data_IF_639028590477
#
_entry.id   IF_639028590477
#
_cell.length_a   1.000
_cell.length_b   1.000
_cell.length_c   1.000
_cell.angle_alpha   90.00
_cell.angle_beta   90.00
_cell.angle_gamma   90.00
#
_symmetry.space_group_name_H-M   'P 1'
#
loop_
_entity.id
_entity.type
_entity.pdbx_description
1 polymer ?
#
# COMPACT_ATOMS: atom_id res chain seq x y z
N UNK A 1 28.10 -73.07 5.28
CA UNK A 1 28.33 -71.99 3.96
C UNK A 1 26.11 -71.66 3.66
N UNK A 2 25.52 -70.47 4.13
CA UNK A 2 24.62 -70.02 3.93
C UNK A 2 24.03 -69.96 2.96
N UNK A 3 23.28 -70.10 1.53
CA UNK A 3 22.60 -69.51 0.21
C UNK A 3 21.31 -68.77 0.67
N UNK A 4 21.85 -67.51 0.33
CA UNK A 4 21.02 -66.47 0.22
C UNK A 4 19.87 -66.45 -0.94
N UNK A 5 18.43 -66.38 -0.17
CA UNK A 5 17.31 -66.39 -1.29
C UNK A 5 17.07 -64.70 -1.20
N UNK A 6 17.82 -64.86 -3.04
CA UNK A 6 17.30 -63.21 -3.24
C UNK A 6 16.08 -63.10 -3.98
N UNK A 7 15.19 -62.35 -2.87
CA UNK A 7 13.93 -61.95 -3.18
C UNK A 7 13.72 -60.95 -4.30
N UNK A 8 12.98 -61.37 -5.37
CA UNK A 8 12.61 -60.39 -6.60
C UNK A 8 11.85 -59.37 -5.98
N UNK A 9 11.99 -58.30 -5.93
CA UNK A 9 10.95 -57.43 -5.81
C UNK A 9 10.91 -56.60 -6.95
N UNK A 10 9.45 -56.69 -7.70
CA UNK A 10 9.06 -56.53 -8.28
C UNK A 10 8.26 -54.89 -8.20
N UNK A 11 10.02 -53.75 -8.61
CA UNK A 11 9.11 -52.91 -8.05
C UNK A 11 8.32 -52.14 -9.17
N UNK A 12 7.27 -51.80 -8.69
CA UNK A 12 5.59 -51.77 -9.85
C UNK A 12 6.24 -50.10 -9.91
N UNK A 13 6.90 -49.58 -10.96
CA UNK A 13 7.03 -48.13 -11.20
C UNK A 13 5.38 -47.52 -12.01
N UNK A 14 5.35 -46.99 -10.79
CA UNK A 14 3.77 -46.43 -11.05
C UNK A 14 3.98 -44.97 -11.66
N UNK A 15 4.32 -45.14 -13.35
CA UNK A 15 4.59 -44.10 -14.22
C UNK A 15 3.32 -43.17 -13.77
N UNK A 16 3.81 -41.73 -13.15
CA UNK A 16 2.71 -40.95 -13.61
C UNK A 16 2.72 -40.23 -14.80
N UNK A 17 2.28 -41.03 -15.38
CA UNK A 17 2.39 -40.38 -17.35
C UNK A 17 1.51 -38.77 -16.98
N UNK A 18 1.99 -38.23 -17.22
CA UNK A 18 1.65 -36.83 -16.87
C UNK A 18 0.76 -36.88 -18.36
N UNK A 19 -1.00 -37.05 -18.86
CA UNK A 19 -1.43 -36.91 -19.54
C UNK A 19 -1.38 -35.85 -19.90
N UNK A 20 -0.84 -35.12 -21.28
CA UNK A 20 -0.67 -33.91 -21.95
C UNK A 20 -2.10 -33.50 -21.82
N UNK A 21 -2.39 -32.24 -21.26
CA UNK A 21 -3.24 -31.72 -21.45
C UNK A 21 -3.79 -30.91 -22.56
N UNK A 22 -4.95 -31.46 -23.30
CA UNK A 22 -5.48 -31.50 -24.80
C UNK A 22 -5.33 -29.52 -24.69
N UNK A 23 -4.68 -29.42 -26.16
CA UNK A 23 -4.62 -28.07 -26.48
C UNK A 23 -5.91 -26.42 -26.22
N UNK A 24 -7.11 -27.49 -25.91
CA UNK A 24 -8.34 -27.05 -25.76
C UNK A 24 -8.61 -26.78 -24.32
N UNK A 25 -8.23 -28.09 -23.78
CA UNK A 25 -8.83 -28.11 -22.33
C UNK A 25 -7.42 -26.59 -21.66
N UNK A 26 -6.18 -26.74 -22.60
CA UNK A 26 -5.44 -25.94 -21.76
C UNK A 26 -6.06 -24.32 -22.20
N UNK A 27 -6.34 -24.33 -22.97
CA UNK A 27 -7.00 -22.71 -23.53
C UNK A 27 -8.07 -22.00 -22.61
N UNK A 28 -9.29 -23.25 -22.37
CA UNK A 28 -10.19 -23.06 -20.95
C UNK A 28 -9.66 -23.17 -19.87
N UNK A 29 -8.77 -23.56 -19.84
CA UNK A 29 -8.02 -23.47 -18.06
C UNK A 29 -7.64 -21.95 -17.92
N UNK A 30 -6.75 -21.50 -19.07
CA UNK A 30 -6.34 -19.99 -19.12
C UNK A 30 -7.28 -19.10 -19.35
N UNK A 31 -8.24 -19.37 -19.93
CA UNK A 31 -9.49 -18.60 -19.93
C UNK A 31 -10.53 -18.34 -18.67
N UNK A 32 -10.24 -19.52 -17.71
CA UNK A 32 -10.83 -19.13 -16.44
C UNK A 32 -10.15 -18.53 -15.46
N UNK A 33 -8.89 -18.70 -15.41
CA UNK A 33 -8.45 -18.36 -14.49
C UNK A 33 -8.12 -16.55 -15.03
N UNK A 34 -7.94 -16.27 -15.82
CA UNK A 34 -8.24 -14.70 -16.73
C UNK A 34 -9.37 -14.02 -16.09
N UNK A 35 -10.25 -15.31 -16.07
CA UNK A 35 -12.10 -14.27 -15.66
C UNK A 35 -11.94 -14.56 -14.65
N UNK A 36 -11.41 -15.54 -13.49
CA UNK A 36 -11.45 -15.20 -12.15
C UNK A 36 -10.22 -14.08 -11.31
N UNK A 37 -8.69 -13.61 -12.45
CA UNK A 37 -8.09 -12.51 -11.82
C UNK A 37 -8.53 -11.48 -12.05
N UNK A 38 -9.94 -11.08 -13.40
CA UNK A 38 -10.45 -9.71 -13.97
C UNK A 38 -11.41 -9.72 -12.63
N UNK A 39 -12.41 -10.53 -12.32
CA UNK A 39 -13.62 -10.83 -10.96
C UNK A 39 -12.90 -10.10 -10.10
N UNK A 40 -12.13 -11.08 -9.30
CA UNK A 40 -10.98 -10.38 -8.23
C UNK A 40 -10.81 -9.15 -8.11
N UNK A 41 -10.26 -8.50 -9.01
CA UNK A 41 -9.50 -6.91 -9.68
C UNK A 41 -10.65 -6.60 -9.29
N UNK A 42 -12.20 -6.27 -10.36
CA UNK A 42 -13.24 -5.90 -9.96
C UNK A 42 -13.75 -5.18 -8.95
N UNK A 43 -13.82 -6.23 -8.20
CA UNK A 43 -14.36 -6.69 -6.58
C UNK A 43 -13.42 -5.40 -5.70
N UNK A 44 -12.20 -5.70 -5.88
CA UNK A 44 -11.31 -5.03 -5.24
C UNK A 44 -11.55 -3.00 -5.45
N UNK A 45 -11.63 -3.42 -6.64
CA UNK A 45 -11.76 -2.06 -7.32
C UNK A 45 -12.99 -1.78 -6.83
N UNK A 46 -14.11 -2.26 -6.56
CA UNK A 46 -15.74 -1.79 -5.87
C UNK A 46 -15.23 -1.41 -4.22
N UNK A 47 -14.58 -2.51 -3.84
CA UNK A 47 -14.52 -2.14 -2.03
C UNK A 47 -14.05 -0.83 -2.10
N UNK A 48 -13.32 -0.33 -2.96
CA UNK A 48 -12.62 1.59 -2.93
C UNK A 48 -13.86 2.35 -3.38
N UNK A 49 -14.52 1.99 -4.04
CA UNK A 49 -15.61 2.68 -4.61
C UNK A 49 -15.71 3.30 -5.81
N UNK A 50 -14.46 2.21 -6.68
CA UNK A 50 -14.52 2.85 -8.22
C UNK A 50 -15.27 2.25 -8.93
N UNK A 51 -15.27 3.30 -10.36
CA UNK A 51 -16.28 2.91 -11.22
C UNK A 51 -16.42 1.29 -11.98
N UNK A 52 -16.95 0.50 -11.95
CA UNK A 52 -17.04 -0.68 -12.34
C UNK A 52 -17.48 -1.10 -13.54
N UNK A 53 -17.83 0.24 -14.31
CA UNK A 53 -19.17 0.11 -15.28
C UNK A 53 -18.37 -0.42 -16.44
N UNK A 54 -17.21 0.04 -16.54
CA UNK A 54 -16.58 -0.41 -18.07
C UNK A 54 -15.74 -1.54 -18.18
N UNK A 55 -15.17 -2.67 -16.60
CA UNK A 55 -14.36 -3.68 -16.71
C UNK A 55 -15.47 -4.26 -16.28
N UNK A 56 -16.74 -4.32 -15.78
CA UNK A 56 -17.37 -5.43 -15.72
C UNK A 56 -18.32 -5.60 -17.09
N UNK A 57 -18.79 -4.53 -17.94
CA UNK A 57 -19.51 -5.15 -19.13
C UNK A 57 -18.32 -5.67 -20.03
N UNK A 58 -16.73 -5.37 -19.81
CA UNK A 58 -15.46 -6.56 -20.61
C UNK A 58 -15.30 -8.23 -19.82
N UNK A 59 -16.10 -8.39 -18.73
CA UNK A 59 -15.99 -9.64 -18.26
C UNK A 59 -17.23 -10.19 -18.29
N UNK A 60 -18.54 -9.37 -18.98
CA UNK A 60 -19.39 -10.11 -18.82
C UNK A 60 -19.57 -10.46 -20.11
N UNK A 61 -18.61 -10.11 -21.29
CA UNK A 61 -18.40 -10.47 -23.02
C UNK A 61 -17.51 -11.51 -22.20
N UNK A 62 -16.72 -11.79 -21.84
CA UNK A 62 -15.56 -12.48 -21.56
C UNK A 62 -16.12 -14.03 -21.11
N UNK A 63 -17.60 -13.82 -20.26
CA UNK A 63 -18.12 -14.94 -19.95
C UNK A 63 -18.59 -15.65 -20.62
N UNK A 64 -19.35 -14.36 -21.91
CA UNK A 64 -20.40 -15.29 -22.48
C UNK A 64 -19.57 -16.11 -23.60
N UNK A 65 -18.49 -15.32 -24.06
CA UNK A 65 -17.36 -16.54 -25.26
C UNK A 65 -17.41 -17.25 -24.57
N UNK A 66 -16.95 -16.96 -23.06
CA UNK A 66 -16.31 -18.88 -22.14
C UNK A 66 -17.36 -19.59 -22.41
N UNK A 67 -18.84 -19.45 -22.82
CA UNK A 67 -19.73 -20.04 -22.60
C UNK A 67 -19.74 -20.65 -24.19
N UNK A 68 -19.41 -19.71 -24.90
CA UNK A 68 -19.73 -19.88 -26.77
C UNK A 68 -18.47 -21.24 -27.09
N UNK A 69 -17.62 -21.35 -25.51
CA UNK A 69 -16.61 -22.03 -26.24
C UNK A 69 -15.35 -21.72 -27.07
N UNK A 70 -15.15 -20.46 -27.04
CA UNK A 70 -14.27 -19.14 -27.73
C UNK A 70 -13.01 -18.56 -26.75
N UNK A 71 -12.47 -19.68 -25.92
CA UNK A 71 -12.07 -19.60 -24.75
C UNK A 71 -10.48 -18.58 -25.18
N UNK A 72 -10.09 -18.70 -26.43
CA UNK A 72 -8.88 -17.67 -27.01
C UNK A 72 -9.74 -16.10 -26.45
N UNK A 73 -10.53 -15.53 -27.46
CA UNK A 73 -11.58 -14.38 -27.14
C UNK A 73 -11.66 -14.04 -26.13
N UNK A 74 -12.39 -15.00 -24.89
CA UNK A 74 -12.76 -14.67 -23.25
C UNK A 74 -11.82 -14.73 -22.73
N UNK A 75 -10.48 -14.84 -22.55
CA UNK A 75 -9.24 -14.80 -22.18
C UNK A 75 -8.82 -13.42 -22.56
N UNK A 76 -8.85 -12.89 -23.96
CA UNK A 76 -8.39 -11.72 -24.53
C UNK A 76 -8.94 -10.69 -24.12
N UNK A 77 -10.57 -10.86 -23.82
CA UNK A 77 -11.41 -9.86 -23.14
C UNK A 77 -11.54 -9.94 -21.40
N UNK A 78 -11.40 -11.12 -20.82
CA UNK A 78 -11.04 -10.99 -19.50
C UNK A 78 -9.65 -10.09 -18.97
N UNK A 79 -8.70 -10.74 -20.06
CA UNK A 79 -7.42 -9.09 -19.40
C UNK A 79 -7.93 -8.11 -19.84
N UNK A 80 -8.06 -7.56 -20.87
CA UNK A 80 -8.75 -6.50 -21.08
C UNK A 80 -9.53 -6.03 -19.78
N UNK A 81 -10.33 -6.46 -19.43
CA UNK A 81 -11.01 -5.99 -18.04
C UNK A 81 -10.21 -5.85 -16.83
N UNK A 82 -8.97 -7.30 -17.04
CA UNK A 82 -8.49 -6.60 -15.83
C UNK A 82 -7.86 -5.59 -15.66
N UNK A 83 -7.05 -5.24 -16.95
CA UNK A 83 -6.11 -4.38 -16.77
C UNK A 83 -6.67 -2.85 -16.98
N UNK A 84 -8.09 -2.22 -17.36
CA UNK A 84 -8.83 -1.46 -17.29
C UNK A 84 -9.05 -1.26 -15.47
N UNK A 85 -9.47 -2.43 -14.49
CA UNK A 85 -9.91 -2.45 -13.82
C UNK A 85 -8.74 -1.79 -12.71
N UNK A 86 -7.48 -2.73 -13.18
CA UNK A 86 -6.24 -2.12 -12.46
C UNK A 86 -5.45 -0.91 -12.56
N UNK A 87 -5.59 -0.28 -13.84
CA UNK A 87 -5.47 1.24 -13.94
C UNK A 87 -6.38 1.85 -13.06
N UNK A 88 -7.73 1.80 -13.17
CA UNK A 88 -8.79 2.51 -12.12
C UNK A 88 -8.35 2.66 -10.73
N UNK A 89 -7.92 1.02 -10.55
CA UNK A 89 -7.20 1.27 -8.74
C UNK A 89 -6.51 1.94 -8.31
N UNK A 90 -5.34 2.10 -9.55
CA UNK A 90 -4.28 2.20 -9.29
C UNK A 90 -4.24 4.03 -9.32
N UNK A 91 -4.97 4.39 -10.01
CA UNK A 91 -5.17 5.88 -9.85
C UNK A 91 -6.13 6.60 -8.86
N UNK A 92 -7.06 5.47 -8.59
CA UNK A 92 -7.69 5.87 -7.31
C UNK A 92 -6.68 6.38 -6.12
N UNK A 93 -6.19 4.87 -5.75
CA UNK A 93 -5.16 4.87 -4.80
C UNK A 93 -3.62 6.10 -5.03
N UNK A 94 -3.11 6.34 -6.18
CA UNK A 94 -2.62 7.72 -6.30
C UNK A 94 -3.13 8.99 -5.66
N UNK A 95 -4.52 9.08 -6.50
CA UNK A 95 -5.31 10.17 -6.00
C UNK A 95 -5.29 10.14 -4.48
N UNK A 96 -5.69 9.48 -3.48
CA UNK A 96 -6.16 8.84 -2.08
C UNK A 96 -4.84 9.31 -1.63
N UNK A 97 -3.78 9.00 -1.85
CA UNK A 97 -2.17 8.77 -1.51
C UNK A 97 -2.08 10.52 -1.58
N UNK A 98 -2.24 11.15 -2.96
CA UNK A 98 -2.00 12.72 -2.95
C UNK A 98 -2.53 13.69 -1.93
N UNK A 99 -3.67 13.57 -2.19
CA UNK A 99 -5.01 14.03 -1.23
C UNK A 99 -4.62 13.58 0.46
N UNK A 100 -4.10 12.72 0.67
CA UNK A 100 -3.43 12.27 1.98
C UNK A 100 -2.66 13.39 2.35
N UNK A 101 -1.22 13.20 1.48
CA UNK A 101 -0.33 14.51 1.71
C UNK A 101 -0.74 15.76 1.41
N UNK A 102 -1.30 16.17 1.07
CA UNK A 102 -2.01 17.81 0.87
C UNK A 102 -2.83 17.98 2.21
N UNK A 103 -3.78 16.96 2.27
CA UNK A 103 -4.58 17.36 3.91
C UNK A 103 -3.02 17.59 5.42
N UNK A 104 -2.21 16.65 5.47
CA UNK A 104 -1.24 16.65 5.97
C UNK A 104 -0.26 17.97 5.74
N UNK A 105 0.22 18.10 4.68
CA UNK A 105 1.21 19.54 4.38
C UNK A 105 -0.01 20.78 5.19
N UNK A 106 -1.27 21.11 4.23
CA UNK A 106 -2.11 21.97 5.03
C UNK A 106 -1.70 21.84 6.60
N UNK A 107 -2.37 20.42 6.92
CA UNK A 107 -2.47 20.52 8.77
C UNK A 107 -1.17 21.01 9.29
N UNK A 108 0.08 20.71 8.96
CA UNK A 108 1.58 21.33 9.14
C UNK A 108 1.74 22.59 8.74
N UNK A 109 0.68 23.17 7.90
CA UNK A 109 0.99 24.54 7.59
C UNK A 109 0.57 25.53 8.33
N UNK A 110 -0.97 24.52 9.85
CA UNK A 110 -1.48 25.83 10.43
C UNK A 110 -1.23 25.45 11.05
N UNK A 111 0.40 24.94 11.59
CA UNK A 111 0.86 25.00 13.27
C UNK A 111 2.00 25.75 13.42
N UNK A 112 2.03 26.80 14.48
CA UNK A 112 2.58 28.04 14.63
C UNK A 112 4.20 27.78 14.13
N UNK A 113 4.48 28.64 13.43
CA UNK A 113 5.67 28.57 13.00
C UNK A 113 6.95 29.57 13.66
N UNK A 114 6.77 30.41 15.35
CA UNK A 114 7.16 30.70 16.75
C UNK A 114 6.13 30.74 17.83
N UNK A 115 7.06 30.36 18.90
CA UNK A 115 6.65 30.44 20.15
C UNK A 115 6.84 31.43 21.21
N UNK A 116 6.14 32.24 22.03
CA UNK A 116 6.34 32.56 23.01
C UNK A 116 6.92 31.81 24.14
N UNK A 117 8.02 32.27 24.68
CA UNK A 117 8.49 31.33 25.68
C UNK A 117 7.63 31.62 27.10
N UNK A 118 6.99 30.67 27.68
CA UNK A 118 5.88 30.95 28.41
C UNK A 118 6.93 31.37 29.87
N UNK A 119 6.23 31.18 31.41
CA UNK A 119 7.22 30.80 32.30
C UNK A 119 7.49 29.32 33.01
N UNK A 120 8.13 29.37 33.98
CA UNK A 120 8.29 27.89 34.78
C UNK A 120 6.83 27.89 35.66
N UNK A 121 6.67 28.67 36.32
CA UNK A 121 5.29 28.22 36.97
C UNK A 121 4.03 27.44 36.11
N UNK A 122 3.88 28.50 35.18
CA UNK A 122 2.70 28.01 34.17
C UNK A 122 3.35 27.18 33.37
N UNK A 123 3.73 26.73 32.59
CA UNK A 123 3.91 26.24 31.15
C UNK A 123 5.31 25.51 31.39
N UNK A 124 5.94 25.54 32.47
CA UNK A 124 7.26 24.76 32.50
C UNK A 124 8.36 24.79 31.20
N UNK A 125 8.03 26.07 30.83
CA UNK A 125 9.06 26.03 29.14
C UNK A 125 10.20 25.92 29.52
N UNK A 126 10.78 24.66 28.81
CA UNK A 126 11.96 24.63 28.18
C UNK A 126 12.08 23.91 27.30
N UNK A 127 12.98 23.83 26.61
CA UNK A 127 13.35 23.61 24.64
C UNK A 127 13.04 22.36 24.74
N UNK A 128 12.98 21.26 25.33
CA UNK A 128 12.43 20.10 26.09
C UNK A 128 11.03 19.78 25.63
N UNK A 129 10.28 20.66 26.89
CA UNK A 129 9.01 20.67 27.49
C UNK A 129 8.28 21.31 26.04
N UNK A 130 8.83 22.68 25.13
CA UNK A 130 8.42 23.15 24.08
C UNK A 130 8.32 22.11 22.80
N UNK A 131 9.23 21.40 22.67
CA UNK A 131 8.82 20.49 21.67
C UNK A 131 7.71 19.38 21.97
N UNK A 132 8.02 18.65 23.03
CA UNK A 132 6.85 18.00 23.38
C UNK A 132 5.21 18.46 22.89
N UNK A 133 5.26 19.68 22.99
CA UNK A 133 3.93 20.07 22.98
C UNK A 133 3.09 19.73 21.73
N UNK A 134 2.33 18.91 21.86
CA UNK A 134 1.44 18.44 20.33
C UNK A 134 1.20 19.84 18.82
N UNK A 135 1.00 20.78 19.45
CA UNK A 135 1.03 21.52 18.49
C UNK A 135 2.15 22.49 17.81
N UNK A 136 3.52 21.69 18.91
CA UNK A 136 5.01 22.16 18.18
C UNK A 136 5.58 21.03 17.20
N UNK A 137 6.00 19.84 18.35
CA UNK A 137 6.61 18.83 17.51
C UNK A 137 5.69 17.57 17.60
N UNK A 138 5.08 17.34 18.81
CA UNK A 138 4.58 16.21 19.81
C UNK A 138 5.80 15.22 19.96
N UNK A 139 7.26 15.64 19.59
CA UNK A 139 8.14 14.93 20.46
C UNK A 139 9.42 15.49 20.83
N UNK A 140 9.51 15.23 22.15
CA UNK A 140 10.80 16.03 22.70
C UNK A 140 11.66 15.64 22.61
N UNK A 141 12.22 15.19 21.63
CA UNK A 141 13.54 14.80 20.77
C UNK A 141 13.75 16.12 20.12
N UNK A 142 12.87 16.34 19.55
CA UNK A 142 13.10 17.94 18.29
C UNK A 142 14.00 18.90 18.94
N UNK A 143 14.02 18.90 20.71
CA UNK A 143 14.44 20.54 21.38
C UNK A 143 15.79 20.94 20.45
N UNK A 144 16.57 19.75 20.14
CA UNK A 144 17.42 20.67 19.70
C UNK A 144 17.84 21.39 18.50
N UNK A 145 16.67 21.12 17.55
CA UNK A 145 15.99 22.13 16.21
C UNK A 145 15.73 22.92 16.78
N UNK A 146 14.53 23.02 18.06
CA UNK A 146 14.58 24.76 18.41
C UNK A 146 15.90 25.68 18.66
N UNK A 147 16.74 24.53 19.33
CA UNK A 147 18.08 25.32 19.67
C UNK A 147 18.89 26.08 18.70
N UNK A 148 18.94 25.35 17.28
CA UNK A 148 20.21 25.18 16.42
C UNK A 148 18.85 26.70 15.40
N UNK A 149 18.07 26.47 15.33
CA UNK A 149 16.80 27.83 14.62
C UNK A 149 17.63 29.28 15.18
N UNK A 150 17.80 28.91 16.53
CA UNK A 150 17.57 29.92 17.71
C UNK A 150 19.04 30.17 18.09
N UNK A 151 20.14 29.70 17.63
CA UNK A 151 21.50 30.22 18.12
C UNK A 151 22.14 31.32 18.28
N UNK A 152 21.44 32.34 17.33
CA UNK A 152 21.14 33.77 17.42
C UNK A 152 20.87 34.45 18.53
N UNK A 153 20.16 33.84 19.18
CA UNK A 153 18.80 34.29 20.53
C UNK A 153 19.31 33.08 21.47
N UNK A 154 20.28 32.11 21.49
CA UNK A 154 19.70 31.08 22.44
C UNK A 154 21.65 31.04 22.64
N UNK A 155 22.47 31.50 23.88
CA UNK A 155 23.44 31.37 24.22
C UNK A 155 24.05 29.79 24.62
N UNK A 156 22.86 29.23 25.31
CA UNK A 156 23.36 28.34 26.57
C UNK A 156 21.59 27.70 26.07
N UNK A 157 21.75 26.81 25.73
CA UNK A 157 20.47 25.43 25.37
C UNK A 157 19.65 25.65 26.63
N UNK A 158 20.19 24.83 27.97
CA UNK A 158 19.73 25.47 29.24
C UNK A 158 18.97 26.58 29.80
N UNK A 159 18.68 27.51 29.38
CA UNK A 159 18.25 29.16 29.19
C UNK A 159 17.70 29.63 28.27
N UNK A 160 16.18 29.94 28.95
CA UNK A 160 15.53 30.45 28.14
C UNK A 160 14.61 31.36 28.87
N UNK A 161 14.31 32.33 28.46
CA UNK A 161 13.40 33.43 29.20
C UNK A 161 11.85 34.32 28.80
N UNK A 162 10.79 33.72 29.53
CA UNK A 162 9.66 34.38 29.30
C UNK A 162 9.40 35.54 28.60
N UNK A 163 9.11 35.62 28.04
CA UNK A 163 8.50 36.49 26.27
C UNK A 163 9.80 36.11 25.06
N UNK A 164 10.25 35.23 25.38
CA UNK A 164 11.77 35.12 24.31
C UNK A 164 10.75 34.65 22.64
N UNK A 165 10.48 35.24 21.69
CA UNK A 165 10.12 34.73 20.55
C UNK A 165 11.13 33.70 19.82
N UNK A 166 10.91 32.51 19.57
CA UNK A 166 11.44 31.17 19.21
C UNK A 166 11.06 30.89 17.71
N UNK A 167 11.72 30.67 16.64
CA UNK A 167 11.33 30.59 15.50
C UNK A 167 11.63 28.66 15.99
N UNK A 168 10.30 27.80 15.47
CA UNK A 168 9.58 26.87 15.22
C UNK A 168 9.94 26.48 13.75
N UNK A 169 11.07 25.96 13.07
CA UNK A 169 10.91 24.96 11.58
C UNK A 169 10.17 23.97 12.03
N UNK A 170 9.96 23.74 10.60
CA UNK A 170 8.99 22.94 10.47
C UNK A 170 9.33 21.96 9.63
#
# INVERSE_FOLDING_TARGET
MRRLSFLLCLIFVFSCAKRGISPLEEARLEAQEAINNAESKIEELKSIGGDITEPQSLLDEAKKLFEEGKYKEAKEKAIKAYNVASKLYDEIIEARKKLEEMAKKEEKSKLPTTYTVGTWEKDRDCLWNISKKKYIYNDPWKWKRIYQANKNKIKNPDLIYPGQVLKIPR
#
